data_IF_297835588233
#
_entry.id   IF_297835588233
#
_cell.length_a   1.000
_cell.length_b   1.000
_cell.length_c   1.000
_cell.angle_alpha   90.00
_cell.angle_beta   90.00
_cell.angle_gamma   90.00
#
_symmetry.space_group_name_H-M   'P 1'
#
loop_
_entity.id
_entity.type
_entity.pdbx_description
1 polymer ?
#
# COMPACT_ATOMS: atom_id res chain seq x y z
N UNK A 1 5.72 1.41 9.74
CA UNK A 1 5.60 2.26 8.75
C UNK A 1 4.11 2.81 8.66
N UNK A 2 4.45 4.58 8.21
CA UNK A 2 3.32 5.07 7.95
C UNK A 2 2.70 5.00 6.70
N UNK A 3 1.53 5.42 6.75
CA UNK A 3 0.60 5.37 5.31
C UNK A 3 1.38 6.04 3.70
N UNK A 4 2.32 7.36 4.12
CA UNK A 4 3.04 8.06 3.04
C UNK A 4 3.97 6.91 2.68
N UNK A 5 4.76 6.57 3.77
CA UNK A 5 6.02 5.96 3.05
C UNK A 5 5.87 4.39 2.14
N UNK A 6 4.01 3.78 2.18
CA UNK A 6 3.72 2.36 2.03
C UNK A 6 3.54 3.49 0.90
N UNK A 7 2.98 4.06 0.30
CA UNK A 7 2.45 4.88 -0.97
C UNK A 7 3.70 5.59 -1.99
N UNK A 8 4.77 5.79 -1.20
CA UNK A 8 6.03 6.10 -2.40
C UNK A 8 6.89 4.60 -2.20
N UNK A 9 6.60 3.97 -1.34
CA UNK A 9 7.41 2.39 -1.62
C UNK A 9 6.43 1.44 -2.77
N UNK A 10 5.26 1.62 -2.94
CA UNK A 10 4.68 1.45 -3.68
C UNK A 10 4.64 1.89 -5.15
N UNK A 11 4.30 3.24 -5.30
CA UNK A 11 4.69 3.91 -6.48
C UNK A 11 6.54 3.65 -7.47
N UNK A 12 7.86 3.61 -6.42
CA UNK A 12 8.59 3.20 -6.59
C UNK A 12 8.33 1.75 -6.79
N UNK A 13 7.55 0.79 -6.71
CA UNK A 13 7.75 -0.47 -7.43
C UNK A 13 6.80 -0.46 -8.68
N UNK A 14 5.73 0.10 -8.82
CA UNK A 14 5.35 0.28 -10.29
C UNK A 14 6.32 1.04 -11.24
N UNK A 15 7.18 2.17 -10.73
CA UNK A 15 8.42 2.51 -11.55
C UNK A 15 9.26 1.47 -12.10
N UNK A 16 9.85 0.74 -11.27
CA UNK A 16 10.80 -0.23 -11.38
C UNK A 16 9.85 -1.76 -12.36
N UNK A 17 8.73 -1.64 -12.38
CA UNK A 17 7.95 -2.77 -13.60
C UNK A 17 7.92 -2.30 -14.35
N UNK A 18 7.58 -1.15 -14.75
CA UNK A 18 7.41 -0.19 -15.91
C UNK A 18 8.99 -0.37 -16.65
N UNK A 19 9.77 -0.40 -16.66
CA UNK A 19 10.68 -0.14 -16.74
C UNK A 19 11.68 -1.50 -17.69
N UNK A 20 10.81 -2.71 -16.86
CA UNK A 20 10.80 -3.37 -17.82
C UNK A 20 11.91 -4.49 -17.86
N UNK A 21 13.06 -4.09 -16.62
CA UNK A 21 14.54 -4.26 -16.54
C UNK A 21 14.34 -5.99 -15.21
N UNK A 22 13.24 -6.14 -14.85
CA UNK A 22 13.12 -6.90 -14.22
C UNK A 22 13.05 -8.61 -14.41
N UNK A 23 13.91 -9.57 -14.13
CA UNK A 23 13.15 -11.07 -14.11
C UNK A 23 11.95 -11.26 -13.45
N UNK A 24 11.79 -12.76 -13.95
CA UNK A 24 11.04 -13.63 -13.61
C UNK A 24 10.58 -13.65 -12.03
N UNK A 25 11.97 -13.85 -11.07
CA UNK A 25 11.95 -14.05 -10.28
C UNK A 25 11.69 -12.72 -9.40
N UNK A 26 12.03 -11.78 -10.22
CA UNK A 26 12.45 -10.19 -9.11
C UNK A 26 10.99 -9.73 -9.34
N UNK A 27 10.16 -9.71 -10.69
CA UNK A 27 8.88 -9.61 -10.63
C UNK A 27 7.46 -9.92 -9.72
N UNK A 28 8.04 -11.59 -9.36
CA UNK A 28 6.78 -11.84 -8.64
C UNK A 28 7.30 -11.62 -7.31
N UNK A 29 8.37 -11.42 -6.88
CA UNK A 29 9.09 -10.43 -5.82
C UNK A 29 8.35 -8.83 -5.24
N UNK A 30 8.52 -8.38 -5.88
CA UNK A 30 8.02 -7.02 -6.76
C UNK A 30 6.21 -6.96 -6.56
N UNK A 31 5.81 -7.84 -7.12
CA UNK A 31 4.35 -7.95 -6.85
C UNK A 31 3.50 -7.90 -5.21
N UNK A 32 4.55 -9.67 -4.60
CA UNK A 32 4.40 -9.70 -3.98
C UNK A 32 4.21 -8.50 -2.41
N UNK A 33 5.30 -7.59 -2.78
CA UNK A 33 5.64 -6.44 -1.97
C UNK A 33 4.30 -5.79 -1.99
N UNK A 34 3.88 -5.34 -3.48
CA UNK A 34 3.01 -3.96 -3.71
C UNK A 34 1.75 -4.72 -2.93
N UNK A 35 1.56 -5.89 -3.07
CA UNK A 35 0.07 -5.83 -2.32
C UNK A 35 0.38 -6.42 -0.70
N UNK A 36 1.09 -6.62 -0.19
CA UNK A 36 1.39 -6.34 1.24
C UNK A 36 1.33 -4.75 1.71
N UNK A 37 2.15 -4.06 0.63
CA UNK A 37 1.47 -2.60 0.98
C UNK A 37 0.44 -2.04 0.84
N UNK A 38 -0.56 -2.48 -0.71
CA UNK A 38 -1.64 -2.28 -0.62
C UNK A 38 -3.15 -2.45 0.53
N UNK A 39 -2.21 -3.85 0.82
CA UNK A 39 -3.19 -4.03 2.13
C UNK A 39 -3.06 -3.52 3.32
N UNK A 40 -1.71 -2.98 3.74
CA UNK A 40 -1.67 -2.12 4.85
C UNK A 40 -2.21 -0.83 4.84
N UNK A 41 -2.07 -0.07 3.30
CA UNK A 41 -2.86 1.37 2.45
C UNK A 41 -4.19 0.77 3.36
N UNK A 42 -5.14 -0.07 2.65
CA UNK A 42 -6.67 0.09 2.77
C UNK A 42 -6.90 -0.10 4.72
N UNK A 43 -6.06 -0.73 5.33
CA UNK A 43 -6.23 -1.12 6.86
C UNK A 43 -6.02 -0.24 7.28
N UNK A 44 -5.10 1.08 6.96
CA UNK A 44 -4.77 2.28 7.52
C UNK A 44 -6.38 2.92 7.59
N UNK A 45 -6.73 3.09 6.33
CA UNK A 45 -7.94 4.00 5.35
C UNK A 45 -9.18 3.20 6.57
N UNK A 46 -9.37 1.88 6.79
CA UNK A 46 -10.23 1.77 7.18
C UNK A 46 -10.16 2.24 8.65
N UNK A 47 -9.21 1.75 8.90
CA UNK A 47 -9.34 2.17 10.78
C UNK A 47 -9.24 3.67 10.99
N UNK A 48 -8.75 4.32 9.99
CA UNK A 48 -8.95 6.12 10.22
C UNK A 48 -10.87 6.25 9.93
N UNK A 49 -11.26 5.40 9.24
CA UNK A 49 -12.82 5.72 8.59
C UNK A 49 -13.53 5.02 10.19
N UNK A 50 -13.36 3.90 10.68
CA UNK A 50 -13.72 3.58 11.69
C UNK A 50 -13.48 4.49 12.44
N UNK A 51 -12.67 5.11 13.03
CA UNK A 51 -12.45 6.32 13.94
C UNK A 51 -13.14 7.59 14.09
N UNK A 52 -13.31 7.78 12.40
CA UNK A 52 -14.32 9.12 12.42
C UNK A 52 -15.53 9.06 12.30
N UNK A 53 -16.11 7.39 11.91
CA UNK A 53 -17.44 7.17 12.24
C UNK A 53 -17.93 7.12 13.70
N UNK A 54 -16.94 6.63 14.70
CA UNK A 54 -17.36 6.43 16.26
C UNK A 54 -17.12 8.03 16.28
N UNK A 55 -16.50 8.75 16.00
CA UNK A 55 -16.43 10.60 16.31
C UNK A 55 -17.37 10.83 16.47
N UNK A 56 -18.35 10.40 14.92
CA UNK A 56 -19.49 11.33 14.32
C UNK A 56 -20.70 10.49 15.16
N UNK A 57 -20.42 9.15 15.90
CA UNK A 57 -21.78 8.45 16.20
C UNK A 57 -21.75 9.09 17.95
N UNK A 58 -20.89 9.44 18.62
CA UNK A 58 -21.19 9.94 19.98
C UNK A 58 -21.86 11.20 19.80
N UNK A 59 -22.89 11.69 19.09
CA UNK A 59 -23.87 12.69 19.10
C UNK A 59 -24.91 11.98 19.10
#
# INVERSE_FOLDING_TARGET
MNYEKAITELEAIVDRMEQGSLDLDSLTAELKRAQSLIKLCRSRIKKTDDEIAKLLSDE
#
